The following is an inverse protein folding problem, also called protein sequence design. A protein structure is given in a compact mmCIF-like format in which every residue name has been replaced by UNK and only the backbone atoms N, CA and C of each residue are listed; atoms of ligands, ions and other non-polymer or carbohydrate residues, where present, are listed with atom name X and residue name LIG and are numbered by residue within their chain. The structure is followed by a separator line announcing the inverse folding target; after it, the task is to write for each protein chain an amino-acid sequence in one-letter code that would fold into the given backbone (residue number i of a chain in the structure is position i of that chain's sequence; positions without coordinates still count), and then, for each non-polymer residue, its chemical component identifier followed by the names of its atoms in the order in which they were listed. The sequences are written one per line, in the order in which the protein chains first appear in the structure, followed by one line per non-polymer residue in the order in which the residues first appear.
data_IF_818203395655
#
_entry.id   IF_818203395655
#
_cell.length_a   1.000
_cell.length_b   1.000
_cell.length_c   1.000
_cell.angle_alpha   90.00
_cell.angle_beta   90.00
_cell.angle_gamma   90.00
#
_symmetry.space_group_name_H-M   'P 1'
#
loop_
_entity.id
_entity.type
_entity.pdbx_description
1 polymer ?
#
# COMPACT_ATOMS: atom_id res chain seq x y z
N UNK A 1 71.03 -77.55 21.28
CA UNK A 1 70.12 -76.58 21.06
C UNK A 1 69.67 -77.40 19.53
N UNK A 2 68.82 -77.86 19.45
CA UNK A 2 68.21 -79.19 17.90
C UNK A 2 66.72 -79.09 18.19
N UNK A 3 66.23 -78.88 18.93
CA UNK A 3 64.20 -78.81 19.40
C UNK A 3 63.95 -77.32 18.96
N UNK A 4 64.08 -76.39 19.14
CA UNK A 4 63.84 -74.82 18.77
C UNK A 4 63.18 -74.60 17.18
N UNK A 5 64.14 -75.08 16.26
CA UNK A 5 64.35 -74.55 15.05
C UNK A 5 63.43 -75.40 14.01
N UNK A 6 62.64 -76.96 14.31
CA UNK A 6 61.94 -77.47 13.50
C UNK A 6 60.30 -77.15 14.06
N UNK A 7 60.03 -76.60 14.80
CA UNK A 7 59.04 -76.04 15.07
C UNK A 7 58.39 -74.62 14.85
N UNK A 8 59.64 -74.04 14.28
CA UNK A 8 59.25 -72.49 13.60
C UNK A 8 59.43 -72.86 12.23
N UNK A 9 60.00 -74.06 11.74
CA UNK A 9 60.02 -74.06 10.10
C UNK A 9 58.58 -74.52 9.48
N UNK A 10 57.70 -75.54 10.23
CA UNK A 10 56.69 -75.98 10.16
C UNK A 10 55.38 -75.22 10.21
N UNK A 11 55.27 -74.07 10.96
CA UNK A 11 53.90 -72.91 10.61
C UNK A 11 54.08 -71.66 9.59
N UNK A 12 55.57 -72.09 9.51
CA UNK A 12 55.71 -70.92 7.92
C UNK A 12 54.95 -71.23 6.54
N UNK A 13 55.38 -72.53 6.52
CA UNK A 13 54.80 -72.69 5.07
C UNK A 13 52.65 -72.36 5.22
N UNK A 14 52.44 -73.18 6.46
CA UNK A 14 50.64 -73.13 7.04
C UNK A 14 50.19 -71.34 6.96
N UNK A 15 51.06 -70.71 7.25
CA UNK A 15 50.70 -69.04 7.99
C UNK A 15 50.51 -68.58 6.36
N UNK A 16 51.50 -69.03 5.32
CA UNK A 16 51.46 -68.96 4.04
C UNK A 16 50.84 -69.33 2.94
N UNK A 17 49.94 -70.45 3.39
CA UNK A 17 48.67 -70.82 2.51
C UNK A 17 47.22 -70.10 2.84
N UNK A 18 47.04 -69.90 4.12
CA UNK A 18 45.82 -69.16 5.01
C UNK A 18 46.37 -67.37 3.98
N UNK A 19 47.55 -67.01 4.00
CA UNK A 19 47.66 -65.71 3.74
C UNK A 19 47.20 -66.28 1.50
N UNK A 20 47.89 -67.08 1.09
CA UNK A 20 47.51 -67.07 -0.37
C UNK A 20 46.37 -67.48 -0.92
N UNK A 21 44.82 -68.08 0.50
CA UNK A 21 44.05 -68.09 0.21
C UNK A 21 42.95 -66.83 0.04
N UNK A 22 43.34 -66.26 1.25
CA UNK A 22 42.79 -65.00 1.51
C UNK A 22 43.34 -63.50 0.63
N UNK A 23 44.67 -64.16 -0.45
CA UNK A 23 44.89 -62.79 -1.29
C UNK A 23 44.10 -63.81 -2.54
N UNK A 24 44.00 -64.71 -2.48
CA UNK A 24 43.28 -65.42 -4.03
C UNK A 24 41.88 -64.52 -3.65
N UNK A 25 40.98 -64.99 -2.52
CA UNK A 25 39.79 -64.76 -2.28
C UNK A 25 39.71 -63.10 -2.09
N UNK A 26 40.75 -62.79 -2.09
CA UNK A 26 40.29 -60.62 -2.51
C UNK A 26 41.11 -60.62 -3.92
N UNK A 27 41.56 -61.03 -4.54
CA UNK A 27 42.15 -60.68 -5.58
C UNK A 27 40.52 -61.74 -6.92
N UNK A 28 40.03 -62.23 -6.54
CA UNK A 28 38.93 -63.02 -6.99
C UNK A 28 37.69 -61.83 -7.04
N UNK A 29 37.44 -61.30 -5.48
CA UNK A 29 36.23 -60.49 -4.97
C UNK A 29 36.39 -59.14 -6.36
N UNK A 30 38.04 -58.66 -6.51
CA UNK A 30 38.12 -57.26 -6.69
C UNK A 30 38.29 -57.77 -8.11
N UNK A 31 38.49 -58.55 -9.12
CA UNK A 31 38.22 -59.22 -10.20
C UNK A 31 36.58 -59.68 -10.58
N UNK A 32 36.08 -60.06 -10.18
CA UNK A 32 34.37 -60.11 -9.61
C UNK A 32 34.26 -58.32 -9.93
N UNK A 33 34.19 -57.94 -9.41
CA UNK A 33 34.39 -55.86 -9.18
C UNK A 33 34.85 -55.45 -10.10
N UNK A 34 35.63 -56.05 -10.81
CA UNK A 34 36.33 -55.02 -11.89
C UNK A 34 35.68 -55.58 -13.32
N UNK A 35 35.02 -56.98 -13.15
CA UNK A 35 35.05 -57.31 -15.05
C UNK A 35 33.40 -57.31 -14.51
N UNK A 36 32.75 -57.00 -13.37
CA UNK A 36 30.98 -56.91 -13.57
C UNK A 36 30.68 -55.79 -12.46
N UNK A 37 31.20 -54.47 -13.32
CA UNK A 37 30.96 -53.16 -11.93
C UNK A 37 29.44 -52.36 -12.31
N UNK A 38 28.09 -53.38 -13.48
CA UNK A 38 27.16 -53.15 -13.41
C UNK A 38 26.29 -54.05 -13.03
N UNK A 39 26.68 -55.15 -11.96
CA UNK A 39 26.01 -55.91 -11.16
C UNK A 39 25.69 -55.53 -10.16
N UNK A 40 26.81 -53.91 -9.12
CA UNK A 40 26.76 -53.77 -7.98
C UNK A 40 26.51 -52.34 -7.92
N UNK A 41 26.32 -51.14 -8.90
CA UNK A 41 26.23 -50.27 -9.43
C UNK A 41 23.83 -50.81 -9.36
N UNK A 42 23.61 -51.71 -8.52
CA UNK A 42 22.31 -51.88 -8.51
C UNK A 42 22.24 -50.42 -7.64
N UNK A 43 21.01 -49.62 -8.58
CA UNK A 43 19.83 -49.11 -8.19
C UNK A 43 20.32 -47.60 -6.94
N UNK A 44 20.44 -48.52 -6.25
CA UNK A 44 20.65 -47.77 -4.72
C UNK A 44 21.42 -45.94 -5.37
N UNK A 45 22.01 -45.62 -6.24
CA UNK A 45 22.48 -44.39 -6.91
C UNK A 45 20.79 -43.65 -7.67
N UNK A 46 20.24 -44.95 -8.28
CA UNK A 46 19.16 -43.96 -9.20
C UNK A 46 17.61 -44.15 -7.87
N UNK A 47 17.32 -44.83 -7.04
CA UNK A 47 16.20 -44.88 -6.07
C UNK A 47 16.70 -44.07 -4.80
N UNK A 48 18.16 -43.55 -4.73
CA UNK A 48 18.36 -42.29 -3.55
C UNK A 48 17.86 -41.17 -4.11
N UNK A 49 18.13 -40.81 -5.94
CA UNK A 49 17.77 -39.94 -6.60
C UNK A 49 16.33 -39.75 -6.78
N UNK A 50 15.84 -41.08 -7.20
CA UNK A 50 14.28 -41.11 -7.38
C UNK A 50 13.49 -40.65 -5.98
N UNK A 51 14.09 -41.34 -4.82
CA UNK A 51 13.72 -41.19 -3.36
C UNK A 51 13.62 -39.35 -2.79
N UNK A 52 14.77 -38.43 -3.53
CA UNK A 52 14.93 -37.00 -3.16
C UNK A 52 14.11 -36.26 -4.63
N UNK A 53 13.71 -36.81 -5.89
CA UNK A 53 12.87 -36.30 -6.49
C UNK A 53 11.42 -36.41 -6.05
N UNK A 54 10.74 -34.80 -5.81
CA UNK A 54 9.36 -35.41 -5.63
C UNK A 54 8.38 -36.30 -6.16
N UNK A 55 7.38 -36.92 -5.58
CA UNK A 55 6.79 -37.96 -6.12
C UNK A 55 5.32 -37.02 -7.35
N UNK A 56 5.40 -37.72 -8.08
CA UNK A 56 4.26 -37.09 -9.29
C UNK A 56 2.82 -37.10 -8.15
N UNK A 57 2.73 -37.92 -7.68
CA UNK A 57 1.47 -37.17 -6.70
C UNK A 57 1.64 -36.03 -6.06
N UNK A 58 2.99 -35.77 -5.03
CA UNK A 58 3.69 -34.20 -4.73
C UNK A 58 3.43 -33.03 -5.84
N UNK A 59 3.87 -33.20 -6.93
CA UNK A 59 3.57 -32.52 -8.19
C UNK A 59 2.33 -32.10 -7.92
N UNK A 60 1.42 -33.04 -8.33
CA UNK A 60 -0.36 -32.59 -8.31
C UNK A 60 -0.79 -31.85 -7.09
N UNK A 61 -0.35 -32.22 -6.23
CA UNK A 61 -0.29 -31.89 -4.69
C UNK A 61 0.04 -30.00 -4.69
N UNK A 62 1.10 -29.81 -4.95
CA UNK A 62 1.60 -28.81 -5.40
C UNK A 62 1.03 -27.91 -6.29
N UNK A 63 0.55 -28.59 -7.50
CA UNK A 63 -0.58 -27.51 -8.47
C UNK A 63 -1.74 -27.34 -8.10
N UNK A 64 -2.42 -28.26 -7.16
CA UNK A 64 -3.98 -28.03 -6.76
C UNK A 64 -3.70 -26.70 -5.78
N UNK A 65 -2.77 -26.83 -4.47
CA UNK A 65 -2.56 -25.64 -4.21
C UNK A 65 -2.13 -24.54 -4.48
N UNK A 66 -1.27 -24.46 -5.30
CA UNK A 66 -0.79 -23.61 -6.55
C UNK A 66 -2.24 -22.96 -7.43
N UNK A 67 -3.02 -23.59 -8.02
CA UNK A 67 -4.30 -23.42 -8.68
C UNK A 67 -5.67 -22.63 -7.19
N UNK A 68 -5.46 -23.03 -6.13
CA UNK A 68 -6.36 -22.82 -5.00
C UNK A 68 -5.77 -20.91 -4.77
N UNK A 69 -4.50 -20.89 -4.62
CA UNK A 69 -3.99 -19.59 -4.12
C UNK A 69 -3.93 -19.12 -5.14
N UNK A 70 -4.03 -18.75 -6.37
CA UNK A 70 -3.60 -17.82 -7.77
C UNK A 70 -5.50 -17.80 -7.67
N UNK A 71 -6.41 -18.72 -7.43
CA UNK A 71 -7.97 -18.57 -7.29
C UNK A 71 -8.47 -17.38 -5.85
N UNK A 72 -7.86 -17.68 -4.91
CA UNK A 72 -7.81 -16.56 -3.79
C UNK A 72 -7.44 -15.31 -3.84
N UNK A 73 -6.15 -15.36 -4.48
CA UNK A 73 -5.66 -14.11 -4.78
C UNK A 73 -6.56 -13.38 -6.09
N UNK A 74 -7.07 -13.75 -7.14
CA UNK A 74 -7.85 -13.29 -7.64
C UNK A 74 -9.01 -12.79 -7.64
N UNK A 75 -9.58 -13.95 -6.65
CA UNK A 75 -11.29 -13.19 -5.62
C UNK A 75 -10.60 -12.22 -4.90
N UNK A 76 -9.75 -11.78 -4.42
CA UNK A 76 -8.94 -10.75 -3.54
C UNK A 76 -8.87 -9.32 -4.28
N UNK A 77 -8.20 -9.76 -5.52
CA UNK A 77 -7.87 -8.63 -6.42
C UNK A 77 -8.88 -8.08 -6.70
N UNK A 78 -10.14 -9.00 -7.36
CA UNK A 78 -11.18 -8.61 -7.42
C UNK A 78 -12.34 -7.58 -6.43
N UNK A 79 -11.63 -8.40 -5.24
CA UNK A 79 -12.64 -7.15 -4.67
C UNK A 79 -12.10 -5.77 -3.73
N UNK A 80 -10.87 -5.88 -4.16
CA UNK A 80 -9.47 -4.64 -3.91
C UNK A 80 -9.87 -3.57 -4.82
N UNK A 81 -10.29 -4.09 -6.15
CA UNK A 81 -10.77 -3.33 -7.48
C UNK A 81 -12.31 -2.66 -7.41
N UNK A 82 -12.80 -3.31 -6.81
CA UNK A 82 -14.38 -3.12 -6.54
C UNK A 82 -13.86 -1.95 -5.87
N UNK A 83 -13.82 -1.96 -4.30
CA UNK A 83 -13.82 -1.20 -3.00
C UNK A 83 -12.64 0.31 -3.74
N UNK A 84 -11.27 -0.34 -4.74
CA UNK A 84 -10.89 0.91 -5.21
C UNK A 84 -11.99 2.07 -6.08
N UNK A 85 -12.49 1.45 -6.97
CA UNK A 85 -13.76 2.31 -7.68
C UNK A 85 -14.31 2.79 -6.70
N UNK A 86 -15.15 2.04 -5.86
CA UNK A 86 -16.26 2.62 -4.85
C UNK A 86 -15.56 3.78 -3.90
N UNK A 87 -14.28 3.98 -3.34
CA UNK A 87 -13.58 4.45 -3.36
C UNK A 87 -13.67 6.33 -3.85
N UNK A 88 -13.16 5.49 -5.40
CA UNK A 88 -12.76 6.61 -6.12
C UNK A 88 -13.89 7.47 -6.41
N UNK A 89 -15.25 6.93 -7.15
CA UNK A 89 -16.98 7.46 -6.79
C UNK A 89 -17.03 8.27 -5.76
N UNK A 90 -16.66 7.96 -4.29
CA UNK A 90 -16.75 8.93 -3.18
C UNK A 90 -15.92 9.83 -2.82
N UNK A 91 -15.04 10.09 -3.63
CA UNK A 91 -13.92 11.23 -3.96
C UNK A 91 -14.30 11.94 -4.52
N UNK A 92 -14.82 11.49 -5.90
CA UNK A 92 -15.92 12.50 -7.00
C UNK A 92 -16.56 13.19 -5.97
N UNK A 93 -17.99 12.96 -5.82
CA UNK A 93 -18.67 13.50 -4.97
C UNK A 93 -18.64 14.12 -4.05
N UNK A 94 -17.06 13.95 -3.02
CA UNK A 94 -16.58 15.15 -2.00
C UNK A 94 -16.13 16.12 -2.70
N UNK A 95 -15.75 15.76 -4.18
CA UNK A 95 -14.41 16.89 -4.65
C UNK A 95 -15.91 17.75 -5.28
N UNK A 96 -17.01 17.44 -5.87
CA UNK A 96 -18.46 18.34 -6.34
C UNK A 96 -18.77 18.94 -5.50
N UNK A 97 -19.02 18.51 -4.03
CA UNK A 97 -19.82 19.24 -3.11
C UNK A 97 -18.80 19.81 -2.56
N UNK A 98 -17.47 19.45 -2.68
CA UNK A 98 -16.09 20.86 -2.03
C UNK A 98 -15.99 22.35 -3.18
N UNK A 99 -16.16 21.89 -4.52
CA UNK A 99 -16.68 22.68 -5.11
C UNK A 99 -17.59 23.70 -5.50
N UNK A 100 -18.68 22.85 -4.86
CA UNK A 100 -20.19 23.70 -5.51
C UNK A 100 -20.31 24.65 -3.96
N UNK A 101 -19.41 24.16 -2.53
CA UNK A 101 -19.47 24.92 -1.12
C UNK A 101 -18.47 26.17 -1.66
N UNK A 102 -17.12 26.03 -2.55
CA UNK A 102 -16.49 26.97 -2.81
C UNK A 102 -17.28 28.02 -3.55
N UNK A 103 -17.83 27.83 -4.65
CA UNK A 103 -18.83 28.99 -5.51
C UNK A 103 -19.92 29.35 -4.63
N UNK A 104 -20.35 28.65 -3.62
CA UNK A 104 -21.53 29.63 -2.83
C UNK A 104 -20.89 30.61 -1.81
N UNK A 105 -19.45 29.88 -1.28
CA UNK A 105 -18.73 30.72 -0.69
C UNK A 105 -18.02 32.11 -1.54
N UNK A 106 -17.34 31.91 -2.66
CA UNK A 106 -17.28 33.04 -3.42
C UNK A 106 -18.24 34.18 -3.78
N UNK A 107 -19.24 33.65 -3.87
CA UNK A 107 -20.47 34.71 -4.12
C UNK A 107 -21.26 35.22 -3.20
N UNK A 108 -21.09 34.49 -2.04
CA UNK A 108 -21.09 35.53 -0.81
C UNK A 108 -20.20 36.39 -0.27
N UNK A 109 -19.04 35.96 -0.35
CA UNK A 109 -17.92 37.20 -0.53
C UNK A 109 -18.09 38.36 -1.35
N UNK A 110 -18.23 38.01 -2.90
CA UNK A 110 -18.72 38.71 -3.67
C UNK A 110 -19.72 39.89 -3.10
N UNK A 111 -20.86 39.29 -2.46
CA UNK A 111 -21.68 40.01 -2.38
C UNK A 111 -21.19 41.10 -0.66
N UNK A 112 -20.65 40.41 0.24
CA UNK A 112 -19.99 41.23 1.20
C UNK A 112 -18.97 42.16 0.35
N UNK A 113 -18.09 42.19 -0.34
CA UNK A 113 -17.61 43.54 -0.99
C UNK A 113 -18.88 44.62 -1.73
N UNK A 114 -19.41 44.00 -2.01
CA UNK A 114 -20.54 44.85 -2.81
C UNK A 114 -20.90 45.95 -2.05
N UNK A 115 -21.52 45.32 -0.50
CA UNK A 115 -22.27 45.87 0.32
C UNK A 115 -21.10 46.63 1.52
N UNK A 116 -20.12 46.03 1.37
CA UNK A 116 -19.04 46.73 2.84
C UNK A 116 -18.72 48.46 1.02
N UNK A 117 -18.86 48.01 0.14
CA UNK A 117 -18.61 49.44 -1.21
C UNK A 117 -19.76 50.42 -0.62
N UNK A 118 -21.07 50.19 -0.26
CA UNK A 118 -22.14 50.68 -0.56
C UNK A 118 -22.03 51.03 1.05
N UNK A 119 -21.73 50.91 1.85
CA UNK A 119 -21.55 51.07 3.39
C UNK A 119 -20.36 52.17 3.27
N UNK A 120 -19.55 52.04 2.75
CA UNK A 120 -18.53 53.38 2.50
C UNK A 120 -19.24 54.57 2.03
N UNK A 121 -20.03 54.68 1.50
CA UNK A 121 -20.96 55.95 0.92
C UNK A 121 -21.54 56.72 2.30
N UNK A 122 -21.30 57.75 2.14
CA UNK A 122 -21.97 58.42 3.05
C UNK A 122 -23.62 58.24 3.01
N UNK A 123 -24.09 57.65 4.18
CA UNK A 123 -25.43 57.15 4.60
C UNK A 123 -26.19 58.05 4.42
N UNK A 124 -27.68 58.14 4.24
CA UNK A 124 -28.39 59.35 3.79
C UNK A 124 -29.12 58.76 5.37
N UNK A 125 -29.95 60.40 6.04
CA UNK A 125 -29.97 60.41 6.87
C UNK A 125 -31.40 59.55 7.00
N UNK A 126 -31.42 57.97 7.40
CA UNK A 126 -33.22 57.42 7.85
C UNK A 126 -33.43 58.15 9.30
N UNK A 127 -35.28 58.48 8.74
CA UNK A 127 -35.83 58.37 9.62
C UNK A 127 -35.82 57.98 11.02
N UNK A 128 -35.66 57.92 12.33
CA UNK A 128 -35.85 57.29 13.44
C UNK A 128 -36.71 56.96 13.96
N UNK A 129 -38.44 56.64 13.40
CA UNK A 129 -39.67 56.23 13.96
C UNK A 129 -39.33 55.07 14.53
N UNK A 130 -40.45 54.80 15.40
CA UNK A 130 -40.65 53.29 15.83
C UNK A 130 -40.93 52.14 14.64
N UNK A 131 -42.23 52.76 13.89
CA UNK A 131 -42.74 52.55 12.57
C UNK A 131 -41.67 52.17 11.86
N UNK A 132 -40.70 52.66 11.53
CA UNK A 132 -39.77 52.68 10.46
C UNK A 132 -38.77 50.92 10.97
N UNK A 133 -38.77 51.26 12.85
CA UNK A 133 -37.75 50.34 13.07
C UNK A 133 -38.20 48.71 13.51
N UNK A 134 -39.55 48.83 13.07
CA UNK A 134 -40.51 47.60 13.12
C UNK A 134 -40.58 47.11 11.75
N UNK A 135 -40.12 48.23 10.65
CA UNK A 135 -40.51 47.23 9.29
C UNK A 135 -38.67 46.65 8.99
N UNK A 136 -37.67 47.87 9.52
CA UNK A 136 -36.13 47.10 9.84
C UNK A 136 -36.04 45.77 10.21
N UNK A 137 -36.86 45.46 11.33
CA UNK A 137 -37.01 43.88 12.04
C UNK A 137 -37.47 43.31 11.68
N UNK A 138 -38.99 43.59 10.41
CA UNK A 138 -39.63 42.66 9.93
C UNK A 138 -38.73 42.13 8.91
N UNK A 139 -37.88 42.75 7.95
CA UNK A 139 -37.27 42.78 6.57
C UNK A 139 -35.96 41.69 7.09
N UNK A 140 -35.32 42.31 8.47
CA UNK A 140 -34.49 41.11 8.51
C UNK A 140 -34.51 39.71 9.08
N UNK A 141 -35.85 39.63 9.80
CA UNK A 141 -36.39 38.40 9.97
C UNK A 141 -37.06 37.41 8.89
N UNK A 142 -37.31 38.46 7.98
CA UNK A 142 -37.99 37.52 6.41
C UNK A 142 -36.54 36.95 5.87
N UNK A 143 -35.27 38.02 5.96
CA UNK A 143 -33.93 37.92 4.92
C UNK A 143 -33.39 36.73 5.73
N UNK A 144 -32.90 36.46 7.08
CA UNK A 144 -32.68 35.64 7.80
C UNK A 144 -33.41 34.07 7.25
N UNK A 145 -34.91 34.26 7.56
CA UNK A 145 -35.63 32.97 7.02
C UNK A 145 -35.47 32.92 5.74
N UNK A 146 -35.21 33.13 4.56
CA UNK A 146 -34.52 33.26 3.57
C UNK A 146 -32.96 32.48 3.24
N UNK A 147 -32.19 33.08 3.93
CA UNK A 147 -30.98 32.75 4.22
C UNK A 147 -31.02 31.36 4.73
N UNK A 148 -31.51 31.02 5.48
CA UNK A 148 -31.78 29.88 6.54
C UNK A 148 -32.43 28.51 5.34
N UNK A 149 -33.78 28.80 4.78
CA UNK A 149 -33.72 28.18 3.81
C UNK A 149 -33.40 27.52 2.37
N UNK A 150 -32.35 28.29 2.32
CA UNK A 150 -31.43 28.70 1.16
C UNK A 150 -30.29 27.24 1.70
N UNK A 151 -30.15 27.74 3.40
CA UNK A 151 -28.66 26.58 4.29
C UNK A 151 -27.71 27.35 3.80
N UNK A 152 -27.75 29.00 3.93
CA UNK A 152 -26.69 29.83 4.18
C UNK A 152 -26.16 30.13 5.56
N UNK A 153 -27.55 29.96 6.28
CA UNK A 153 -27.36 30.13 7.72
C UNK A 153 -27.78 29.50 8.47
N UNK A 154 -27.08 28.95 9.61
CA UNK A 154 -27.37 27.86 10.39
C UNK A 154 -28.52 28.25 11.39
N UNK A 155 -29.09 26.82 12.08
CA UNK A 155 -29.80 27.35 13.05
C UNK A 155 -29.69 28.21 13.96
N UNK A 156 -28.83 28.10 14.86
CA UNK A 156 -28.01 28.91 15.83
C UNK A 156 -27.85 30.27 15.41
N UNK A 157 -27.51 30.57 14.30
CA UNK A 157 -27.04 31.80 13.99
C UNK A 157 -28.89 32.59 13.79
N UNK A 158 -29.56 31.91 12.78
CA UNK A 158 -31.19 31.82 13.20
C UNK A 158 -31.62 32.28 13.84
N UNK A 159 -31.55 31.54 15.31
CA UNK A 159 -32.11 32.07 16.56
C UNK A 159 -31.15 33.35 17.20
N UNK A 160 -30.03 33.49 16.50
CA UNK A 160 -29.23 34.65 17.14
C UNK A 160 -30.01 35.52 16.88
N UNK A 161 -30.65 35.67 15.50
CA UNK A 161 -31.16 37.24 14.76
C UNK A 161 -32.50 37.18 15.57
N UNK A 162 -33.53 36.22 15.87
CA UNK A 162 -34.26 36.37 16.39
C UNK A 162 -34.19 36.47 18.20
N UNK A 163 -33.55 36.30 18.36
CA UNK A 163 -32.88 36.32 19.97
C UNK A 163 -32.02 38.04 20.40
N UNK A 164 -32.01 38.32 18.82
CA UNK A 164 -31.36 39.88 19.01
C UNK A 164 -29.94 39.71 20.08
N UNK A 165 -29.01 38.53 19.53
CA UNK A 165 -27.81 38.36 20.27
C UNK A 165 -26.90 38.54 19.19
N UNK A 166 -26.62 39.63 19.17
CA UNK A 166 -25.51 40.24 18.38
C UNK A 166 -26.11 41.27 17.11
N UNK A 167 -27.65 41.18 16.69
CA UNK A 167 -27.90 41.83 16.31
C UNK A 167 -29.00 42.91 16.60
N UNK A 168 -28.72 43.78 16.53
CA UNK A 168 -29.36 45.23 16.64
C UNK A 168 -29.74 45.75 15.66
N UNK A 169 -31.43 45.94 15.67
CA UNK A 169 -32.43 46.44 14.77
C UNK A 169 -32.25 47.84 14.84
N UNK A 170 -31.54 48.67 15.59
CA UNK A 170 -31.35 49.92 15.22
C UNK A 170 -30.35 50.61 14.54
N UNK A 171 -29.59 49.68 14.11
CA UNK A 171 -28.90 49.95 12.92
C UNK A 171 -28.72 50.30 11.71
N UNK A 172 -28.08 50.76 11.17
CA UNK A 172 -28.21 51.46 9.52
C UNK A 172 -28.85 50.20 8.72
N UNK A 173 -29.85 49.94 7.74
CA UNK A 173 -30.16 49.26 7.12
C UNK A 173 -29.31 48.44 6.37
N UNK A 174 -28.25 49.31 5.46
CA UNK A 174 -27.15 48.82 4.92
C UNK A 174 -26.23 48.29 5.98
N UNK A 175 -25.87 48.47 7.24
CA UNK A 175 -25.23 48.04 8.23
C UNK A 175 -25.71 46.33 8.94
N UNK A 176 -27.54 46.25 8.89
CA UNK A 176 -27.83 45.43 8.71
C UNK A 176 -27.84 44.06 7.83
N UNK A 177 -27.80 44.77 6.62
CA UNK A 177 -27.77 44.20 5.68
C UNK A 177 -25.74 43.34 5.52
N UNK A 178 -25.40 44.30 5.61
CA UNK A 178 -23.62 43.75 5.63
C UNK A 178 -23.66 42.61 6.57
N UNK A 179 -24.02 43.15 8.26
CA UNK A 179 -24.05 41.86 9.37
C UNK A 179 -24.31 40.65 8.57
N UNK A 180 -25.72 40.65 7.88
CA UNK A 180 -26.23 39.19 7.40
C UNK A 180 -25.49 38.50 6.74
N UNK A 181 -24.91 39.62 5.23
CA UNK A 181 -24.02 38.92 4.46
C UNK A 181 -22.85 38.40 5.56
N UNK A 182 -22.08 38.64 5.79
CA UNK A 182 -20.85 38.43 6.86
C UNK A 182 -21.27 37.06 7.48
N UNK A 183 -22.16 36.91 8.17
CA UNK A 183 -22.86 35.44 8.71
C UNK A 183 -23.29 34.45 7.95
N UNK A 184 -23.45 34.95 6.51
CA UNK A 184 -23.63 33.79 5.57
C UNK A 184 -22.26 33.45 5.08
N UNK A 185 -21.46 34.43 4.88
CA UNK A 185 -20.31 34.11 4.40
C UNK A 185 -19.59 33.62 5.04
N UNK A 186 -18.97 33.67 6.83
CA UNK A 186 -18.82 32.80 7.56
C UNK A 186 -18.89 31.62 7.70
N UNK A 187 -20.37 31.51 7.69
CA UNK A 187 -20.84 30.20 7.87
C UNK A 187 -20.40 29.06 6.67
N UNK A 188 -20.32 29.84 5.43
CA UNK A 188 -20.61 29.25 4.16
C UNK A 188 -18.92 28.70 3.83
N UNK A 189 -18.25 30.18 4.64
CA UNK A 189 -16.48 28.73 4.71
C UNK A 189 -15.99 28.03 5.61
N UNK A 190 -16.97 28.49 6.74
CA UNK A 190 -16.56 26.74 7.74
C UNK A 190 -17.21 25.63 7.07
N UNK A 191 -18.58 25.51 6.24
CA UNK A 191 -19.14 24.64 5.15
C UNK A 191 -17.97 24.27 3.95
N UNK A 192 -17.69 25.26 3.62
CA UNK A 192 -16.15 24.73 2.63
C UNK A 192 -15.06 23.92 2.97
N UNK A 193 -14.61 24.57 4.29
CA UNK A 193 -13.38 24.22 5.14
C UNK A 193 -13.43 22.83 5.27
N UNK A 194 -14.69 22.56 5.86
CA UNK A 194 -15.37 21.26 6.13
C UNK A 194 -15.83 20.05 5.12
N UNK A 195 -15.85 21.33 3.82
CA UNK A 195 -16.03 20.04 2.76
C UNK A 195 -14.52 19.68 2.33
N UNK A 196 -13.42 20.56 2.13
CA UNK A 196 -12.22 20.67 1.82
C UNK A 196 -12.12 19.27 2.73
N UNK A 197 -11.82 19.34 3.59
CA UNK A 197 -11.31 18.47 4.66
C UNK A 197 -12.04 16.65 4.40
N UNK A 198 -13.60 17.24 4.66
CA UNK A 198 -14.09 15.73 4.24
C UNK A 198 -13.51 14.86 2.76
N UNK A 199 -12.85 16.03 1.27
CA UNK A 199 -12.69 15.66 0.19
C UNK A 199 -11.20 14.91 0.63
N UNK A 200 -10.55 15.77 1.24
CA UNK A 200 -9.14 15.27 1.59
C UNK A 200 -8.59 14.11 2.15
N UNK A 201 -9.73 14.07 3.14
CA UNK A 201 -10.07 11.86 3.59
C UNK A 201 -10.58 11.09 2.45
N UNK A 202 -11.22 11.30 1.64
CA UNK A 202 -11.92 10.91 0.84
C UNK A 202 -10.72 10.53 -0.35
N UNK A 203 -10.08 11.43 -0.76
CA UNK A 203 -9.07 11.04 -1.79
C UNK A 203 -8.04 10.21 -1.21
N UNK A 204 -7.28 10.65 0.42
CA UNK A 204 -6.50 9.53 0.87
C UNK A 204 -6.85 7.99 0.62
N UNK A 205 -8.64 7.68 1.04
CA UNK A 205 -8.71 6.55 1.42
C UNK A 205 -8.75 5.86 -0.53
N UNK A 206 -8.93 6.68 -1.05
CA UNK A 206 -9.21 6.08 -2.32
C UNK A 206 -7.56 5.66 -2.85
N UNK A 207 -6.42 6.49 -2.78
CA UNK A 207 -5.76 6.46 -2.76
C UNK A 207 -4.42 5.18 -2.12
N UNK A 208 -5.01 5.09 -1.53
CA UNK A 208 -4.96 3.75 -0.57
C UNK A 208 -5.77 2.27 -0.79
N UNK A 209 -6.67 2.39 -1.49
CA UNK A 209 -7.72 1.31 -1.97
C UNK A 209 -7.23 1.22 -3.34
N UNK A 210 -6.70 2.16 -3.92
CA UNK A 210 -5.95 1.94 -5.37
C UNK A 210 -4.87 1.32 -5.50
N UNK A 211 -3.61 1.53 -4.35
CA UNK A 211 -2.60 1.28 -3.97
C UNK A 211 -2.32 -0.70 -3.51
N UNK A 212 -3.27 -0.55 -2.92
CA UNK A 212 -4.03 -2.23 -2.69
C UNK A 212 -4.38 -2.84 -3.45
N UNK A 213 -5.07 -2.30 -4.40
CA UNK A 213 -5.82 -2.96 -5.44
C UNK A 213 -4.68 -3.45 -6.68
N UNK A 214 -3.28 -2.47 -6.83
CA UNK A 214 -2.04 -2.57 -7.63
C UNK A 214 -1.27 -3.42 -7.18
N UNK A 215 -1.50 -3.66 -5.57
CA UNK A 215 -0.35 -4.36 -5.14
C UNK A 215 -0.75 -6.06 -5.25
N UNK A 216 -2.02 -6.47 -4.98
CA UNK A 216 -3.00 -7.43 -5.25
C UNK A 216 -2.91 -7.94 -6.64
N UNK A 217 -3.14 -6.58 -7.22
CA UNK A 217 -2.86 -7.34 -8.86
C UNK A 217 -1.37 -7.72 -9.43
N UNK A 218 -0.48 -7.23 -9.10
CA UNK A 218 0.57 -7.86 -8.88
C UNK A 218 0.67 -9.34 -8.41
N UNK A 219 0.65 -9.57 -7.43
CA UNK A 219 0.36 -10.82 -6.78
C UNK A 219 -0.45 -11.79 -7.55
N UNK A 220 -1.52 -11.12 -7.97
CA UNK A 220 -2.28 -11.94 -8.70
C UNK A 220 -1.56 -12.66 -9.71
N UNK A 221 -0.71 -11.37 -10.65
CA UNK A 221 0.25 -11.70 -11.62
C UNK A 221 1.12 -12.96 -11.35
N UNK A 222 1.94 -12.54 -10.23
CA UNK A 222 3.01 -13.76 -9.84
C UNK A 222 2.52 -14.53 -9.49
N UNK A 223 0.95 -14.75 -9.38
CA UNK A 223 0.58 -16.83 -8.39
C UNK A 223 0.18 -16.86 -9.51
N UNK A 224 -0.11 -16.59 -11.13
CA UNK A 224 -0.42 -17.15 -12.20
C UNK A 224 1.10 -17.65 -12.96
N UNK A 225 2.15 -17.21 -12.75
CA UNK A 225 3.02 -17.90 -13.45
C UNK A 225 3.48 -18.97 -12.54
N UNK A 226 4.40 -19.62 -13.18
CA UNK A 226 4.87 -20.59 -12.75
C UNK A 226 5.75 -20.21 -11.97
N UNK A 227 5.83 -20.87 -11.11
CA UNK A 227 7.18 -20.49 -9.76
C UNK A 227 8.36 -20.73 -10.87
N UNK A 228 9.10 -19.47 -11.11
CA UNK A 228 10.67 -19.82 -11.15
C UNK A 228 11.12 -20.49 -9.97
N UNK A 229 11.61 -21.85 -10.45
CA UNK A 229 12.46 -22.78 -9.90
C UNK A 229 13.87 -21.85 -9.62
N UNK A 230 14.22 -21.09 -8.97
CA UNK A 230 15.67 -20.88 -8.47
C UNK A 230 16.12 -22.20 -8.16
N UNK A 231 16.41 -22.83 -9.35
CA UNK A 231 17.13 -23.70 -9.32
C UNK A 231 18.66 -23.30 -8.51
N UNK A 232 18.36 -23.18 -6.99
CA UNK A 232 19.30 -23.10 -5.87
C UNK A 232 20.84 -24.05 -6.87
N UNK A 233 21.94 -23.53 -7.50
CA UNK A 233 23.12 -24.10 -8.36
C UNK A 233 23.61 -24.60 -7.34
N UNK A 234 23.08 -26.03 -6.92
CA UNK A 234 24.06 -26.73 -6.26
C UNK A 234 24.54 -27.71 -7.17
N UNK A 235 25.95 -26.68 -7.72
CA UNK A 235 27.08 -27.35 -8.39
C UNK A 235 28.10 -27.36 -7.22
N UNK A 236 29.02 -28.24 -6.67
CA UNK A 236 29.75 -27.84 -5.94
C UNK A 236 30.94 -27.26 -6.84
N UNK A 237 30.66 -25.83 -6.38
CA UNK A 237 31.93 -24.67 -6.63
C UNK A 237 33.33 -25.55 -6.24
N UNK A 238 33.61 -26.25 -7.26
CA UNK A 238 35.23 -26.97 -6.75
C UNK A 238 35.89 -25.98 -6.57
N UNK A 239 36.46 -25.06 -5.89
CA UNK A 239 37.44 -24.18 -5.48
C UNK A 239 38.55 -23.95 -6.32
N UNK A 240 38.21 -23.18 -7.49
CA UNK A 240 39.31 -22.72 -7.98
C UNK A 240 39.90 -21.17 -7.74
N UNK A 241 40.44 -21.19 -6.93
CA UNK A 241 40.92 -19.66 -6.68
C UNK A 241 41.45 -19.56 -7.65
N UNK A 242 41.26 -17.89 -8.34
CA UNK A 242 42.54 -16.87 -8.40
C UNK A 242 42.39 -15.81 -8.40
N UNK A 243 42.88 -14.78 -8.39
CA UNK A 243 42.96 -13.05 -8.38
C UNK A 243 41.95 -12.12 -8.02
N UNK A 244 42.11 -11.84 -7.17
CA UNK A 244 41.99 -10.12 -6.72
C UNK A 244 41.99 -9.47 -8.26
N UNK A 245 40.52 -8.90 -8.47
CA UNK A 245 40.56 -7.64 -9.68
C UNK A 245 39.36 -6.33 -8.38
N UNK A 246 40.53 -5.58 -7.45
CA UNK A 246 39.69 -4.50 -6.98
C UNK A 246 39.39 -3.72 -7.94
N UNK A 247 38.53 -3.22 -8.44
CA UNK A 247 38.34 -2.31 -9.18
C UNK A 247 37.43 -1.05 -8.63
N UNK A 248 38.19 0.10 -8.20
CA UNK A 248 37.47 1.13 -7.42
C UNK A 248 36.73 1.89 -9.08
N UNK A 249 35.11 2.16 -8.93
CA UNK A 249 34.76 2.59 -9.22
C UNK A 249 34.45 4.12 -8.53
N UNK A 250 34.78 5.43 -9.20
CA UNK A 250 34.76 6.81 -8.41
C UNK A 250 33.76 7.17 -8.40
N UNK A 251 33.33 8.10 -7.05
CA UNK A 251 31.75 8.23 -6.47
C UNK A 251 31.81 9.26 -7.44
N UNK A 252 30.99 9.65 -8.26
CA UNK A 252 30.55 10.85 -9.25
C UNK A 252 30.06 11.91 -8.34
N UNK A 253 30.47 12.96 -7.95
CA UNK A 253 30.36 13.92 -6.53
C UNK A 253 29.24 14.85 -7.14
N UNK A 254 27.72 15.14 -7.65
CA UNK A 254 26.91 15.34 -7.95
C UNK A 254 27.09 16.94 -7.45
N UNK A 255 27.40 18.21 -8.28
CA UNK A 255 28.11 19.34 -7.40
C UNK A 255 26.73 19.83 -6.78
N UNK A 256 26.17 21.15 -5.95
CA UNK A 256 25.53 21.39 -4.98
C UNK A 256 26.27 23.17 -5.94
N UNK A 257 25.19 23.71 -6.33
CA UNK A 257 25.27 25.25 -6.65
C UNK A 257 24.73 26.34 -5.61
N UNK A 258 25.96 27.02 -5.47
CA UNK A 258 25.69 28.45 -4.51
C UNK A 258 24.74 29.35 -4.80
N UNK A 259 23.71 29.57 -3.99
CA UNK A 259 22.23 30.36 -3.43
C UNK A 259 23.32 31.88 -3.29
N UNK A 260 23.19 32.89 -4.17
CA UNK A 260 23.57 34.12 -4.34
C UNK A 260 22.61 35.28 -3.08
N UNK A 261 23.20 35.57 -2.17
CA UNK A 261 23.05 36.63 -1.19
C UNK A 261 22.10 38.16 -2.02
#
# INVERSE_FOLDING_TARGET
MRIALSAVLLDVPRAAVIWLSLLGVIMLAVAILALRPRLLRFDAGARIRDAALPSPDEHADRQRDQDRWAGEVAVATDRAEATARRRRDEWLTAQDEAEQAWQAYEAAEANVRRLADAAAMPLPQTPRTPAEYAERERWLHRAALDAYWRRELSVEQLSDVFAHRGWDPRLHPVQQELMLHRAVRDHLFARQQAAREREQAAWRAAELAGAAAHNLREEMIAALLPPVEERESVLPLVGFGDVDQTRDIPAVAIGRAPVPA
#
